data_IF_412355566834
#
_entry.id   IF_412355566834
#
_cell.length_a   1.000
_cell.length_b   1.000
_cell.length_c   1.000
_cell.angle_alpha   90.00
_cell.angle_beta   90.00
_cell.angle_gamma   90.00
#
_symmetry.space_group_name_H-M   'P 1'
#
loop_
_entity.id
_entity.type
_entity.pdbx_description
1 polymer ?
#
# COMPACT_ATOMS: atom_id res chain seq x y z
N UNK A 1 22.43 16.44 18.45
CA UNK A 1 22.53 14.92 17.32
C UNK A 1 22.36 13.60 18.35
N UNK A 2 22.78 13.57 19.21
CA UNK A 2 22.78 12.37 19.78
C UNK A 2 21.40 12.22 20.67
N UNK A 3 20.68 13.17 21.16
CA UNK A 3 19.63 13.13 21.95
C UNK A 3 18.19 13.06 20.98
N UNK A 4 18.56 13.42 19.44
CA UNK A 4 17.14 12.80 18.50
C UNK A 4 17.80 11.41 18.21
N UNK A 5 18.37 10.64 17.82
CA UNK A 5 18.81 9.66 17.62
C UNK A 5 18.01 8.81 19.18
N UNK A 6 18.53 9.02 20.56
CA UNK A 6 18.11 8.45 21.22
C UNK A 6 16.46 8.51 21.60
N UNK A 7 15.60 9.33 20.91
CA UNK A 7 14.66 9.85 21.47
C UNK A 7 14.14 8.58 20.26
N UNK A 8 14.63 8.87 19.02
CA UNK A 8 14.34 8.00 17.76
C UNK A 8 13.46 6.46 17.84
N UNK A 9 15.02 6.03 19.47
CA UNK A 9 15.01 4.40 19.53
C UNK A 9 14.08 4.31 20.51
N UNK A 10 13.82 5.14 21.20
CA UNK A 10 12.66 5.04 22.49
C UNK A 10 11.42 5.07 22.06
N UNK A 11 11.20 5.61 20.74
CA UNK A 11 9.96 5.65 20.31
C UNK A 11 9.59 4.51 19.17
N UNK A 12 10.56 3.83 18.50
CA UNK A 12 10.70 2.65 17.86
C UNK A 12 10.21 1.59 18.77
N UNK A 13 10.94 1.76 20.17
CA UNK A 13 10.72 0.51 21.53
C UNK A 13 9.74 0.70 21.76
N UNK A 14 8.57 1.61 21.94
CA UNK A 14 7.33 2.17 22.41
C UNK A 14 6.49 2.00 21.81
N UNK A 15 6.58 2.46 20.42
CA UNK A 15 6.07 2.02 19.20
C UNK A 15 5.70 0.66 19.06
N UNK A 16 7.09 -0.15 19.03
CA UNK A 16 6.72 -1.83 18.87
C UNK A 16 6.20 -2.63 19.85
N UNK A 17 6.27 -1.89 20.93
CA UNK A 17 5.02 -2.66 22.43
C UNK A 17 3.56 -2.76 21.62
N UNK A 18 3.68 -1.25 21.51
CA UNK A 18 2.05 -0.87 21.45
C UNK A 18 1.57 -1.64 19.88
N UNK A 19 2.80 -1.42 18.79
CA UNK A 19 2.19 -2.19 17.71
C UNK A 19 1.84 -3.88 17.36
N UNK A 20 3.28 -4.61 18.02
CA UNK A 20 2.21 -5.78 18.28
C UNK A 20 1.12 -6.27 18.47
N UNK A 21 0.87 -5.11 19.41
CA UNK A 21 -1.00 -5.36 20.19
C UNK A 21 -1.97 -4.73 19.05
N UNK A 22 -1.60 -4.33 18.28
CA UNK A 22 -2.40 -3.72 17.43
C UNK A 22 -2.58 -4.75 15.89
N UNK A 23 -1.55 -4.95 15.27
CA UNK A 23 -1.29 -5.57 14.68
C UNK A 23 -2.13 -6.61 13.94
N UNK A 24 -2.65 -7.29 14.56
CA UNK A 24 -3.52 -8.51 14.50
C UNK A 24 -4.65 -7.63 14.86
N UNK A 25 -5.50 -6.59 15.18
CA UNK A 25 -6.48 -5.71 14.84
C UNK A 25 -6.23 -5.01 13.49
N UNK A 26 -5.34 -4.62 12.77
CA UNK A 26 -5.56 -3.34 11.93
C UNK A 26 -5.91 -3.98 10.38
N UNK A 27 -5.42 -5.21 10.33
CA UNK A 27 -5.27 -6.01 8.77
C UNK A 27 -6.94 -6.52 8.74
N UNK A 28 -7.37 -6.05 7.98
CA UNK A 28 -8.70 -6.45 7.91
C UNK A 28 -8.58 -8.17 7.69
N UNK A 29 -9.50 -9.38 8.18
CA UNK A 29 -9.50 -10.32 8.15
C UNK A 29 -9.46 -11.14 7.03
N UNK A 30 -10.51 -10.96 5.79
CA UNK A 30 -10.56 -11.25 4.81
C UNK A 30 -8.81 -11.11 3.93
N UNK A 31 -8.46 -9.76 3.97
CA UNK A 31 -7.14 -9.42 3.55
C UNK A 31 -5.69 -10.46 3.63
N UNK A 32 -5.97 -10.68 4.96
CA UNK A 32 -4.89 -12.15 6.09
C UNK A 32 -5.39 -13.04 5.35
N UNK A 33 -6.75 -13.47 5.22
CA UNK A 33 -6.78 -14.82 4.18
C UNK A 33 -6.42 -14.62 2.86
N UNK A 34 -6.73 -13.89 1.99
CA UNK A 34 -6.06 -13.49 0.65
C UNK A 34 -4.38 -13.79 0.74
N UNK A 35 -3.76 -12.84 1.51
CA UNK A 35 -2.43 -13.44 1.92
C UNK A 35 -2.06 -14.98 2.22
N UNK A 36 -2.93 -15.36 2.97
CA UNK A 36 -2.49 -16.68 3.42
C UNK A 36 -2.51 -17.76 2.18
N UNK A 37 -3.70 -17.51 1.23
CA UNK A 37 -4.05 -18.50 -0.05
C UNK A 37 -3.15 -17.85 -1.11
N UNK A 38 -2.18 -17.22 -0.85
CA UNK A 38 -0.97 -16.70 -1.68
C UNK A 38 0.11 -18.06 -1.63
N UNK A 39 0.79 -17.80 -2.85
CA UNK A 39 2.00 -18.90 -2.48
C UNK A 39 3.03 -18.33 -1.54
N UNK A 40 3.57 -18.94 -0.37
CA UNK A 40 4.35 -18.56 0.66
C UNK A 40 5.47 -17.47 0.19
N UNK A 41 6.07 -17.96 -1.02
CA UNK A 41 7.36 -17.20 -0.98
C UNK A 41 6.44 -15.56 -1.60
N UNK A 42 5.61 -15.42 -2.06
CA UNK A 42 5.23 -14.03 -2.09
C UNK A 42 4.52 -13.01 -0.73
N UNK A 43 4.20 -14.25 -0.46
CA UNK A 43 3.76 -13.49 1.33
C UNK A 43 3.99 -12.38 1.96
N UNK A 44 5.23 -12.17 2.05
CA UNK A 44 5.92 -11.21 2.13
C UNK A 44 5.65 -9.83 2.17
N UNK A 45 6.40 -9.93 0.49
CA UNK A 45 5.77 -8.96 -0.83
C UNK A 45 4.73 -8.39 -0.29
N UNK A 46 3.11 -8.70 -0.85
CA UNK A 46 2.09 -8.87 -0.28
C UNK A 46 2.20 -7.97 1.09
N UNK A 47 2.60 -8.42 2.47
CA UNK A 47 2.44 -7.94 3.55
C UNK A 47 3.27 -6.53 3.54
N UNK A 48 4.86 -6.99 2.48
CA UNK A 48 5.24 -5.41 2.66
C UNK A 48 4.75 -4.06 2.26
N UNK A 49 3.68 -4.30 0.85
CA UNK A 49 3.03 -3.56 0.18
C UNK A 49 1.87 -2.77 0.92
N UNK A 50 1.39 -3.71 1.87
CA UNK A 50 0.49 -3.81 2.83
C UNK A 50 0.12 -3.04 3.63
N UNK A 51 1.61 -2.72 4.68
CA UNK A 51 1.94 -2.43 5.65
C UNK A 51 2.41 -0.82 5.30
N UNK A 52 2.86 -0.38 4.16
CA UNK A 52 3.64 0.38 3.57
C UNK A 52 1.95 1.39 3.12
N UNK A 53 0.84 0.78 2.61
CA UNK A 53 0.06 1.71 2.27
C UNK A 53 -1.01 2.25 3.52
N UNK A 54 -0.70 0.81 5.03
CA UNK A 54 -1.55 0.98 6.07
C UNK A 54 -0.69 2.01 7.04
N UNK A 55 0.35 2.50 6.79
CA UNK A 55 1.21 3.66 7.80
C UNK A 55 0.91 4.46 6.60
N UNK A 56 0.58 5.09 5.43
CA UNK A 56 0.31 6.51 4.64
C UNK A 56 -1.38 6.48 4.96
N UNK A 57 -1.90 5.40 4.74
CA UNK A 57 -3.51 5.64 4.31
C UNK A 57 -3.96 5.42 6.02
N UNK A 58 -3.81 6.08 6.82
CA UNK A 58 -4.00 5.59 8.32
C UNK A 58 -5.77 5.76 8.00
N UNK A 59 -6.72 6.56 7.62
CA UNK A 59 -7.91 6.62 7.75
C UNK A 59 -8.60 5.92 7.06
N UNK A 60 -8.06 5.51 5.93
CA UNK A 60 -8.93 4.51 4.82
C UNK A 60 -9.24 2.80 5.56
N UNK A 61 -10.80 2.57 4.82
CA UNK A 61 -10.96 1.10 5.05
C UNK A 61 -10.35 0.33 4.47
N UNK A 62 -10.31 -0.98 4.98
CA UNK A 62 -9.58 -1.79 4.33
C UNK A 62 -10.77 -3.19 3.72
N UNK A 63 -10.68 -3.67 2.84
CA UNK A 63 -11.86 -4.56 2.00
C UNK A 63 -11.63 -5.44 1.16
N UNK A 64 -11.94 -6.07 0.34
CA UNK A 64 -11.86 -6.93 -0.60
C UNK A 64 -12.64 -6.39 -1.56
N UNK A 65 -12.40 -6.23 -2.54
CA UNK A 65 -13.23 -5.40 -3.46
C UNK A 65 -12.71 -5.49 -5.00
N UNK A 66 -13.42 -6.52 -5.78
CA UNK A 66 -12.74 -7.03 -7.39
C UNK A 66 -12.23 -8.57 -7.25
N UNK A 67 -12.23 -8.78 -5.90
CA UNK A 67 -11.52 -10.15 -5.49
C UNK A 67 -10.15 -9.47 -5.29
N UNK A 68 -9.92 -7.98 -4.40
CA UNK A 68 -8.58 -7.72 -4.70
C UNK A 68 -8.56 -6.78 -3.02
N UNK A 69 -7.19 -7.00 -2.10
CA UNK A 69 -7.01 -6.28 -1.04
C UNK A 69 -7.47 -5.21 -1.40
N UNK A 70 -8.05 -3.53 -0.95
CA UNK A 70 -8.60 -2.60 -1.48
C UNK A 70 -8.49 -1.37 -0.30
N UNK A 71 -7.93 -0.52 -0.37
CA UNK A 71 -8.38 0.60 0.60
C UNK A 71 -8.82 1.36 0.16
N UNK A 72 -10.08 2.18 0.75
CA UNK A 72 -11.49 3.03 0.85
C UNK A 72 -10.83 3.91 1.68
N UNK A 73 -11.34 5.63 0.84
CA UNK A 73 -11.64 6.90 1.79
C UNK A 73 -12.79 7.03 0.97
N UNK A 74 -14.39 6.40 1.40
CA UNK A 74 -15.53 7.09 0.59
C UNK A 74 -15.37 6.12 -0.79
N UNK A 75 -14.55 6.85 -1.63
CA UNK A 75 -14.39 6.05 -2.43
C UNK A 75 -12.63 4.99 -2.55
N UNK A 76 -12.77 4.18 -3.55
CA UNK A 76 -11.52 3.14 -3.47
C UNK A 76 -10.35 3.62 -4.12
N UNK A 77 -8.99 4.20 -3.06
CA UNK A 77 -7.63 4.56 -3.15
C UNK A 77 -7.04 4.09 -4.33
N UNK A 78 -6.60 2.37 -3.99
CA UNK A 78 -6.11 1.57 -4.60
C UNK A 78 -5.79 0.41 -3.94
N UNK A 79 -5.97 -0.69 -4.99
CA UNK A 79 -5.62 -2.01 -5.08
C UNK A 79 -4.42 -2.73 -5.22
N UNK A 80 -4.24 -4.11 -4.47
CA UNK A 80 -3.05 -4.41 -4.82
C UNK A 80 -3.94 -5.89 -5.13
N UNK A 81 -2.89 -6.76 -5.54
CA UNK A 81 -3.11 -8.08 -5.98
C UNK A 81 -1.76 -8.87 -6.19
N UNK A 82 -2.06 -10.40 -5.90
CA UNK A 82 -1.13 -11.36 -6.49
C UNK A 82 -1.38 -11.72 -7.80
N UNK A 83 -0.36 -11.80 -9.04
CA UNK A 83 -0.38 -12.01 -10.28
C UNK A 83 0.88 -13.18 -10.19
N UNK A 84 0.64 -14.09 -11.30
CA UNK A 84 1.82 -15.15 -11.15
C UNK A 84 3.16 -14.73 -11.13
N UNK A 85 3.94 -13.82 -11.73
CA UNK A 85 5.45 -12.86 -11.74
C UNK A 85 5.54 -11.89 -11.23
N UNK A 86 4.49 -11.19 -11.12
CA UNK A 86 4.37 -9.63 -10.45
C UNK A 86 3.16 -9.84 -9.53
N UNK A 87 3.72 -8.37 -8.44
CA UNK A 87 2.42 -7.91 -7.97
C UNK A 87 1.65 -6.73 -8.67
N UNK A 88 0.42 -6.65 -8.70
CA UNK A 88 -0.14 -5.63 -9.83
C UNK A 88 -0.62 -4.56 -8.45
N UNK A 89 -0.24 -3.09 -8.83
CA UNK A 89 -0.82 -2.14 -7.94
C UNK A 89 -1.85 -1.12 -8.88
N UNK A 90 -2.96 -1.21 -8.14
CA UNK A 90 -4.18 -0.33 -8.91
C UNK A 90 -4.58 0.78 -8.36
N UNK A 91 -3.84 2.10 -8.78
CA UNK A 91 -3.94 3.26 -8.03
C UNK A 91 -5.13 3.90 -8.86
N UNK A 92 -5.82 3.45 -10.39
CA UNK A 92 -6.64 4.34 -11.44
C UNK A 92 -6.11 5.00 -12.45
N UNK A 93 -6.49 5.51 -13.25
CA UNK A 93 -5.94 6.28 -14.14
C UNK A 93 -5.10 7.81 -14.33
N UNK A 94 -5.79 8.23 -12.87
CA UNK A 94 -4.78 9.82 -12.85
C UNK A 94 -3.60 9.41 -12.28
N UNK A 95 -3.36 8.47 -11.62
CA UNK A 95 -2.45 8.39 -10.59
C UNK A 95 -0.89 7.41 -12.02
N UNK A 96 -2.23 7.06 -13.02
CA UNK A 96 -0.78 5.99 -13.89
C UNK A 96 -0.26 7.41 -15.16
N UNK A 97 -1.39 8.19 -15.53
CA UNK A 97 -1.07 9.66 -15.88
C UNK A 97 0.13 10.11 -15.44
N UNK A 98 -0.38 10.44 -13.95
CA UNK A 98 0.68 11.43 -12.78
C UNK A 98 2.09 10.94 -12.65
N UNK A 99 2.02 10.10 -12.93
CA UNK A 99 3.16 9.28 -12.32
C UNK A 99 4.05 8.54 -13.46
N UNK A 100 3.28 8.87 -15.36
CA UNK A 100 4.01 7.74 -15.88
C UNK A 100 5.61 8.17 -16.44
N UNK A 101 6.12 9.37 -16.11
CA UNK A 101 7.60 9.27 -16.23
C UNK A 101 8.71 8.02 -15.48
N UNK A 102 7.83 7.98 -13.75
CA UNK A 102 8.68 7.61 -12.82
C UNK A 102 7.89 5.80 -13.58
N UNK A 103 6.90 5.54 -14.48
CA UNK A 103 6.57 4.75 -14.67
C UNK A 103 7.19 3.38 -16.18
N UNK A 104 8.67 3.85 -16.82
CA UNK A 104 9.24 3.51 -17.57
C UNK A 104 9.52 1.91 -17.48
N UNK A 105 9.89 1.95 -16.28
CA UNK A 105 10.56 0.68 -15.82
C UNK A 105 9.69 -0.51 -15.81
N UNK A 106 8.73 0.01 -15.66
CA UNK A 106 7.35 -1.54 -15.35
C UNK A 106 6.28 -1.85 -16.23
N UNK A 107 6.16 -1.90 -16.75
CA UNK A 107 4.66 -2.58 -17.50
C UNK A 107 3.33 -1.69 -16.78
N UNK A 108 2.93 -0.92 -17.56
CA UNK A 108 1.59 -0.27 -17.23
C UNK A 108 0.53 0.08 -18.21
N UNK A 109 -0.62 -0.10 -17.59
CA UNK A 109 -1.81 0.18 -18.41
C UNK A 109 -2.28 1.37 -17.99
N UNK A 110 -3.90 1.53 -18.27
CA UNK A 110 -4.27 2.70 -18.14
C UNK A 110 -5.02 2.83 -16.89
N UNK A 111 -4.48 1.40 -15.72
CA UNK A 111 -5.42 2.08 -14.47
C UNK A 111 -4.23 0.57 -13.62
N UNK A 112 -3.36 0.14 -14.31
CA UNK A 112 -2.43 -0.96 -13.56
C UNK A 112 -0.93 -0.65 -13.44
N UNK A 113 -0.54 -1.00 -12.49
CA UNK A 113 1.36 -1.55 -12.83
C UNK A 113 1.46 -2.57 -12.14
N UNK A 114 2.82 -3.05 -12.73
CA UNK A 114 3.02 -4.22 -12.67
C UNK A 114 4.50 -4.13 -11.53
N UNK A 115 4.54 -4.96 -10.68
CA UNK A 115 5.88 -4.97 -10.01
C UNK A 115 6.56 -6.39 -10.05
N UNK A 116 7.21 -7.16 -10.90
CA UNK A 116 7.97 -7.95 -10.75
C UNK A 116 8.41 -8.59 -9.62
N UNK A 117 8.03 -9.81 -9.55
CA UNK A 117 8.75 -10.31 -8.01
C UNK A 117 10.13 -10.31 -7.77
N UNK A 118 10.87 -10.21 -9.27
CA UNK A 118 12.51 -10.49 -9.27
C UNK A 118 13.15 -8.86 -9.42
N UNK A 119 12.55 -8.40 -9.09
CA UNK A 119 12.66 -6.92 -8.57
C UNK A 119 12.53 -6.45 -7.56
N UNK A 120 12.83 -5.75 -6.46
CA UNK A 120 13.04 -4.95 -5.66
C UNK A 120 11.30 -3.96 -5.89
N UNK A 121 10.77 -3.87 -4.73
CA UNK A 121 9.51 -2.95 -4.45
C UNK A 121 10.08 -1.42 -4.84
N UNK A 122 10.05 -0.48 -5.19
CA UNK A 122 10.39 0.51 -5.42
C UNK A 122 8.88 1.36 -4.53
N UNK A 123 9.43 0.89 -2.92
CA UNK A 123 8.78 1.37 -2.30
C UNK A 123 8.31 3.31 -2.14
N UNK A 124 9.25 3.64 -2.09
CA UNK A 124 9.16 5.34 -2.50
C UNK A 124 8.38 5.73 -3.47
N UNK A 125 8.16 5.07 -4.59
CA UNK A 125 7.18 5.57 -5.86
C UNK A 125 5.58 4.87 -5.38
N UNK A 126 6.03 3.64 -4.70
CA UNK A 126 4.24 3.47 -4.46
C UNK A 126 4.11 3.90 -2.91
N UNK A 127 4.30 4.63 -2.05
CA UNK A 127 4.39 5.95 -1.06
C UNK A 127 3.91 7.25 -1.77
N UNK A 128 4.66 7.71 -3.05
CA UNK A 128 4.21 9.07 -3.53
C UNK A 128 2.91 8.32 -4.47
N UNK A 129 2.62 7.53 -4.90
CA UNK A 129 1.39 7.30 -5.61
C UNK A 129 -0.23 7.60 -4.79
N UNK A 130 0.27 6.15 -3.33
CA UNK A 130 -0.58 6.29 -2.62
C UNK A 130 -0.87 7.56 -1.42
N UNK A 131 -0.08 8.09 -1.56
CA UNK A 131 -0.09 10.02 -1.31
C UNK A 131 -1.44 10.74 -2.16
N UNK A 132 -0.81 10.77 -3.61
CA UNK A 132 -1.17 11.34 -4.49
C UNK A 132 -3.35 10.39 -4.31
N UNK A 133 -3.25 9.15 -4.22
CA UNK A 133 -4.41 9.23 -4.21
C UNK A 133 -5.45 9.74 -2.81
N UNK A 134 -4.54 9.83 -2.03
CA UNK A 134 -5.31 10.31 -0.95
C UNK A 134 -5.62 11.93 -1.00
N UNK A 135 -4.39 12.72 -1.65
CA UNK A 135 -4.85 14.21 -1.93
C UNK A 135 -6.01 14.11 -3.09
N UNK A 136 -6.18 13.34 -3.95
CA UNK A 136 -7.32 13.86 -5.15
C UNK A 136 -8.60 13.48 -4.31
N UNK A 137 -8.89 12.08 -3.44
CA UNK A 137 -9.80 12.00 -2.79
C UNK A 137 -10.32 13.13 -1.67
N UNK A 138 -9.29 13.41 -1.46
CA UNK A 138 -9.42 14.98 -0.44
C UNK A 138 -10.01 16.07 -1.11
N UNK A 139 -9.25 16.58 -2.33
CA UNK A 139 -9.57 17.41 -3.15
C UNK A 139 -10.81 17.40 -3.73
N UNK A 140 -11.44 16.09 -4.21
CA UNK A 140 -12.86 15.64 -4.60
C UNK A 140 -13.61 15.87 -3.44
N UNK A 141 -13.78 15.54 -2.66
CA UNK A 141 -14.21 15.74 -1.24
C UNK A 141 -14.83 17.48 -0.74
N UNK A 142 -13.79 18.31 -1.26
CA UNK A 142 -14.48 19.90 -0.52
C UNK A 142 -14.41 20.36 -1.95
N UNK A 143 -14.44 19.54 -3.54
CA UNK A 143 -15.26 20.60 -4.21
C UNK A 143 -16.58 19.91 -4.57
N UNK A 144 -17.35 19.21 -3.55
CA UNK A 144 -18.82 18.43 -3.33
C UNK A 144 -19.07 19.72 -2.69
#
# INVERSE_FOLDING_TARGET
MTHYIELKLLWKSLFQMHFCAKIETIMEKKIETYINECPPEVQPRLKEVHSLIETIAKDATQCISWGMPTFKMGENLVHYAHNKHHLGLYPGPEAIVFFEDRLKEYKHSKGAIQFPYAKELPLELIQDIVRFRIESVLANKKAR
#
